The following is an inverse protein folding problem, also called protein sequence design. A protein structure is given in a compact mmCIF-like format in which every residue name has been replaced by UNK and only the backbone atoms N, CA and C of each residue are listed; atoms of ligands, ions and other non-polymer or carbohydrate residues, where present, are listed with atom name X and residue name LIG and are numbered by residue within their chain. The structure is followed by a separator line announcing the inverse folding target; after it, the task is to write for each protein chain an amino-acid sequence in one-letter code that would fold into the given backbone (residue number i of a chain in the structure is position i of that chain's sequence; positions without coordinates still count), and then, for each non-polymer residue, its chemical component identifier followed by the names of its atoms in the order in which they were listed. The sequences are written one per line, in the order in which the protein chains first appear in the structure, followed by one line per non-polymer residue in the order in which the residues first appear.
data_IF_971650817162
#
_entry.id   IF_971650817162
#
_cell.length_a   1.000
_cell.length_b   1.000
_cell.length_c   1.000
_cell.angle_alpha   90.00
_cell.angle_beta   90.00
_cell.angle_gamma   90.00
#
_symmetry.space_group_name_H-M   'P 1'
#
loop_
_entity.id
_entity.type
_entity.pdbx_description
1 polymer ?
#
# COMPACT_ATOMS: atom_id res chain seq x y z
N UNK A 1 -59.81 27.79 -23.99
CA UNK A 1 -58.96 27.57 -23.23
C UNK A 1 -57.79 28.39 -22.31
N UNK A 2 -58.09 28.75 -21.13
CA UNK A 2 -57.21 29.76 -20.63
C UNK A 2 -55.24 29.52 -20.72
N UNK A 3 -54.85 30.24 -21.37
CA UNK A 3 -53.73 30.13 -21.63
C UNK A 3 -52.34 29.53 -20.20
N UNK A 4 -53.02 30.50 -19.05
CA UNK A 4 -52.83 30.27 -17.91
C UNK A 4 -52.87 28.84 -17.14
N UNK A 5 -54.27 28.32 -17.66
CA UNK A 5 -54.41 26.76 -17.63
C UNK A 5 -53.53 26.15 -17.91
N UNK A 6 -53.35 26.28 -19.76
CA UNK A 6 -52.07 25.45 -20.37
C UNK A 6 -50.87 25.53 -19.74
N UNK A 7 -50.22 27.13 -19.56
CA UNK A 7 -48.80 27.09 -19.13
C UNK A 7 -48.78 26.63 -17.68
N UNK A 8 -49.40 26.64 -16.54
CA UNK A 8 -49.80 25.72 -15.60
C UNK A 8 -49.92 24.16 -15.51
N UNK A 9 -50.33 23.73 -16.52
CA UNK A 9 -50.18 22.31 -17.07
C UNK A 9 -48.61 22.12 -17.44
N UNK A 10 -48.33 22.93 -18.13
CA UNK A 10 -46.86 22.54 -18.58
C UNK A 10 -45.99 22.58 -17.41
N UNK A 11 -45.79 23.20 -16.53
CA UNK A 11 -44.78 23.70 -15.43
C UNK A 11 -44.97 22.47 -14.54
N UNK A 12 -46.51 22.02 -14.24
CA UNK A 12 -46.35 20.68 -13.73
C UNK A 12 -45.60 19.36 -14.39
N UNK A 13 -46.31 19.46 -15.86
CA UNK A 13 -46.26 18.06 -15.78
C UNK A 13 -44.05 18.41 -16.02
N UNK A 14 -43.37 19.54 -16.37
CA UNK A 14 -42.18 19.29 -16.36
C UNK A 14 -41.24 19.08 -14.85
N UNK A 15 -41.83 19.50 -13.85
CA UNK A 15 -41.57 19.30 -12.22
C UNK A 15 -41.47 17.95 -12.54
N UNK A 16 -42.55 17.21 -12.76
CA UNK A 16 -42.96 15.53 -12.47
C UNK A 16 -41.74 15.12 -13.61
N UNK A 17 -41.35 15.47 -14.26
CA UNK A 17 -40.88 14.97 -15.38
C UNK A 17 -39.22 14.88 -14.58
N UNK A 18 -38.58 16.23 -13.77
CA UNK A 18 -37.55 16.38 -13.24
C UNK A 18 -37.23 15.63 -12.11
N UNK A 19 -38.23 15.32 -11.59
CA UNK A 19 -38.35 14.48 -10.42
C UNK A 19 -38.01 13.31 -10.53
N UNK A 20 -39.33 12.71 -11.29
CA UNK A 20 -38.68 11.31 -12.15
C UNK A 20 -37.02 11.01 -12.81
N UNK A 21 -36.37 12.23 -13.36
CA UNK A 21 -35.14 12.32 -13.81
C UNK A 21 -34.01 12.00 -12.45
N UNK A 22 -34.13 12.70 -11.30
CA UNK A 22 -33.53 12.61 -10.37
C UNK A 22 -33.62 11.20 -9.72
N UNK A 23 -34.63 10.82 -9.71
CA UNK A 23 -35.04 9.40 -8.93
C UNK A 23 -34.70 8.20 -9.67
N UNK A 24 -34.92 8.53 -10.92
CA UNK A 24 -34.01 7.78 -11.65
C UNK A 24 -32.60 7.53 -11.44
N UNK A 25 -31.97 8.62 -11.59
CA UNK A 25 -29.95 8.72 -11.33
C UNK A 25 -30.16 8.39 -10.21
N UNK A 26 -30.88 8.30 -9.01
CA UNK A 26 -30.46 8.10 -7.94
C UNK A 26 -30.72 6.60 -7.24
N UNK A 27 -31.53 6.02 -8.19
CA UNK A 27 -32.08 4.63 -7.57
C UNK A 27 -31.37 3.54 -9.06
N UNK A 28 -31.17 3.83 -10.33
CA UNK A 28 -30.73 3.41 -11.03
C UNK A 28 -28.88 3.26 -10.91
N UNK A 29 -28.54 3.04 -10.10
CA UNK A 29 -26.66 2.40 -10.24
C UNK A 29 -26.97 1.38 -10.98
N UNK A 30 -25.66 2.42 -12.14
CA UNK A 30 -25.19 2.00 -13.46
C UNK A 30 -24.48 0.00 -12.73
N UNK A 31 -24.69 -1.09 -13.76
CA UNK A 31 -24.24 -2.09 -13.41
C UNK A 31 -22.52 -1.73 -13.64
N UNK A 32 -21.87 -1.58 -12.65
CA UNK A 32 -20.45 -1.63 -12.39
C UNK A 32 -20.10 -2.62 -13.70
N UNK A 33 -19.39 -2.45 -14.57
CA UNK A 33 -18.38 -3.48 -15.34
C UNK A 33 -17.57 -4.16 -13.65
N UNK A 34 -17.34 -5.23 -14.05
CA UNK A 34 -16.27 -5.67 -12.45
C UNK A 34 -15.21 -4.81 -13.54
N UNK A 35 -14.39 -4.59 -12.20
CA UNK A 35 -13.30 -4.01 -12.75
C UNK A 35 -12.06 -5.59 -12.64
N UNK A 36 -11.41 -5.41 -14.26
CA UNK A 36 -10.58 -6.25 -14.77
C UNK A 36 -10.25 -6.59 -13.63
N UNK A 37 -10.19 -7.71 -13.06
CA UNK A 37 -9.20 -8.66 -12.03
C UNK A 37 -7.95 -8.06 -11.98
N UNK A 38 -8.06 -7.04 -11.00
CA UNK A 38 -6.26 -6.59 -10.68
C UNK A 38 -5.53 -8.25 -10.78
N UNK A 39 -4.71 -8.17 -11.48
CA UNK A 39 -3.27 -9.95 -11.22
C UNK A 39 -3.53 -9.56 -9.56
N UNK A 40 -4.01 -10.43 -8.90
CA UNK A 40 -3.67 -10.65 -7.51
C UNK A 40 -2.48 -10.94 -7.60
N UNK A 41 -1.70 -9.63 -6.99
CA UNK A 41 -0.43 -10.28 -6.34
C UNK A 41 -0.42 -11.34 -5.23
N UNK A 42 0.17 -12.18 -5.58
CA UNK A 42 0.58 -12.84 -4.35
C UNK A 42 1.16 -12.47 -3.91
N UNK A 43 0.71 -12.29 -2.32
CA UNK A 43 1.30 -11.31 -1.43
C UNK A 43 2.90 -12.12 -1.30
N UNK A 44 3.77 -11.01 -0.49
CA UNK A 44 5.72 -12.25 -0.59
C UNK A 44 5.49 -13.00 0.15
N UNK A 45 4.95 -12.98 1.64
CA UNK A 45 4.74 -14.47 1.96
C UNK A 45 4.11 -15.42 1.53
N UNK A 46 3.21 -15.82 0.64
CA UNK A 46 2.57 -17.15 -0.26
C UNK A 46 3.68 -17.21 -0.97
N UNK A 47 4.42 -15.90 -1.58
CA UNK A 47 5.61 -16.69 -2.74
C UNK A 47 6.79 -17.79 -2.13
N UNK A 48 7.03 -16.45 -0.69
CA UNK A 48 8.04 -17.62 -0.20
C UNK A 48 7.40 -18.96 0.80
N UNK A 49 6.14 -18.80 1.11
CA UNK A 49 6.04 -20.70 1.84
C UNK A 49 6.11 -21.62 0.15
N UNK A 50 5.12 -20.84 -0.47
CA UNK A 50 5.48 -21.86 -2.29
C UNK A 50 6.83 -22.14 -2.06
N UNK A 51 7.79 -21.36 -2.59
CA UNK A 51 8.98 -21.19 -2.75
C UNK A 51 9.77 -22.50 -2.11
N UNK A 52 9.98 -22.33 -1.21
CA UNK A 52 10.48 -23.09 -0.25
C UNK A 52 10.09 -24.13 0.66
N UNK A 53 8.55 -24.23 0.08
CA UNK A 53 7.80 -25.36 0.51
C UNK A 53 7.83 -25.76 1.92
N UNK A 54 7.26 -24.61 2.86
CA UNK A 54 7.15 -24.44 4.48
C UNK A 54 6.71 -25.61 4.59
N UNK A 55 6.72 -25.84 5.86
CA UNK A 55 5.79 -26.56 6.65
C UNK A 55 5.02 -26.09 7.45
N UNK A 56 4.14 -26.42 8.64
CA UNK A 56 3.50 -25.93 9.42
C UNK A 56 3.59 -25.44 10.36
N UNK A 57 4.84 -25.94 10.90
CA UNK A 57 5.23 -25.55 12.12
C UNK A 57 6.63 -24.25 11.52
N UNK A 58 6.96 -24.07 10.31
CA UNK A 58 8.07 -23.37 9.52
C UNK A 58 6.96 -22.08 9.44
N UNK A 59 5.93 -22.32 8.86
CA UNK A 59 4.92 -21.10 8.46
C UNK A 59 4.66 -20.30 9.52
N UNK A 60 4.54 -21.29 10.62
CA UNK A 60 4.04 -19.99 12.20
C UNK A 60 5.26 -19.59 12.61
N UNK A 61 6.35 -19.73 12.49
CA UNK A 61 7.28 -19.26 13.19
C UNK A 61 7.72 -18.08 11.76
N UNK A 62 7.48 -18.35 10.93
CA UNK A 62 7.80 -17.51 10.11
C UNK A 62 6.85 -16.41 10.05
N UNK A 63 5.25 -16.49 10.11
CA UNK A 63 4.38 -15.48 10.89
C UNK A 63 4.67 -14.73 11.95
N UNK A 64 5.35 -14.82 12.66
CA UNK A 64 5.86 -14.56 13.95
C UNK A 64 7.13 -13.36 13.55
N UNK A 65 7.99 -14.19 12.47
CA UNK A 65 8.96 -12.99 11.90
C UNK A 65 8.58 -12.24 10.82
N UNK A 66 7.51 -12.36 10.17
CA UNK A 66 7.09 -11.49 9.71
C UNK A 66 6.34 -10.34 10.58
N UNK A 67 5.61 -10.42 11.60
CA UNK A 67 4.57 -9.59 12.41
C UNK A 67 5.63 -8.35 13.20
N UNK A 68 7.13 -8.98 13.58
CA UNK A 68 8.39 -8.15 14.15
C UNK A 68 8.87 -7.52 13.14
N UNK A 69 8.79 -8.01 11.99
CA UNK A 69 9.66 -7.59 11.16
C UNK A 69 8.92 -6.23 10.38
N UNK A 70 7.72 -6.11 9.73
CA UNK A 70 6.40 -5.08 9.66
C UNK A 70 6.60 -3.96 10.87
N UNK A 71 6.39 -4.33 12.10
CA UNK A 71 6.48 -3.35 12.99
C UNK A 71 7.47 -2.51 12.92
N UNK A 72 8.68 -3.33 13.12
CA UNK A 72 10.14 -2.58 13.11
C UNK A 72 10.06 -1.45 11.38
N UNK A 73 9.94 -1.72 10.56
CA UNK A 73 9.99 -1.17 9.62
C UNK A 73 9.33 -0.24 9.55
N UNK A 74 7.56 -0.16 9.86
CA UNK A 74 6.40 1.14 9.91
C UNK A 74 7.34 1.93 10.85
N UNK A 75 7.80 1.55 12.02
CA UNK A 75 8.30 2.52 13.46
C UNK A 75 9.99 3.52 12.39
N UNK A 76 10.60 2.63 11.90
CA UNK A 76 11.68 3.38 10.87
C UNK A 76 10.62 4.37 10.04
N UNK A 77 9.73 3.86 9.25
CA UNK A 77 9.50 4.48 8.08
C UNK A 77 8.86 5.83 8.84
N UNK A 78 7.99 5.30 10.04
CA UNK A 78 7.84 6.81 10.23
C UNK A 78 8.65 8.01 10.66
N UNK A 79 9.50 7.59 11.66
CA UNK A 79 10.82 8.21 12.24
C UNK A 79 11.75 8.85 10.78
N UNK A 80 11.48 8.04 9.51
CA UNK A 80 12.33 8.76 8.29
C UNK A 80 11.48 9.39 7.75
N UNK A 81 9.95 9.63 7.72
CA UNK A 81 9.22 10.63 7.28
C UNK A 81 9.35 11.91 8.11
N UNK A 82 8.77 11.66 9.36
CA UNK A 82 9.33 12.73 10.64
C UNK A 82 10.80 13.67 10.33
N UNK A 83 11.45 13.03 10.43
CA UNK A 83 13.44 13.52 10.19
C UNK A 83 13.08 14.42 8.84
N UNK A 84 12.70 13.55 7.51
CA UNK A 84 12.38 14.42 6.48
C UNK A 84 11.52 15.65 6.32
N UNK A 85 10.46 15.28 7.17
CA UNK A 85 9.48 16.92 7.11
C UNK A 85 10.23 17.92 8.38
N UNK A 86 10.63 17.72 8.76
CA UNK A 86 11.78 18.61 9.38
C UNK A 86 12.87 18.86 9.03
N UNK A 87 13.61 18.44 8.53
CA UNK A 87 14.77 18.52 7.50
C UNK A 87 14.16 19.90 6.20
N UNK A 88 12.76 19.77 6.19
CA UNK A 88 12.82 20.41 5.05
C UNK A 88 11.84 21.63 5.40
N UNK A 89 11.27 21.69 6.36
CA UNK A 89 10.26 22.67 7.48
C UNK A 89 11.71 23.92 7.84
N UNK A 90 12.67 23.16 8.01
CA UNK A 90 13.98 24.23 8.14
C UNK A 90 14.33 25.25 7.14
N UNK A 91 14.23 24.75 6.09
CA UNK A 91 14.48 25.45 4.73
C UNK A 91 13.95 26.63 4.62
N UNK A 92 12.68 26.92 5.73
CA UNK A 92 11.56 28.39 5.59
C UNK A 92 12.24 28.93 6.82
N UNK A 93 13.28 28.58 7.50
CA UNK A 93 13.33 29.24 8.70
C UNK A 93 15.08 30.28 8.27
N UNK A 94 14.62 31.59 9.09
CA UNK A 94 16.10 32.19 8.87
C UNK A 94 17.40 32.37 10.36
N UNK A 95 16.95 31.06 11.19
CA UNK A 95 17.95 30.72 12.26
C UNK A 95 18.75 29.68 11.50
N UNK A 96 20.23 29.36 11.96
CA UNK A 96 20.96 27.93 11.20
C UNK A 96 20.79 27.05 12.09
N UNK A 97 19.76 26.47 10.83
CA UNK A 97 19.59 25.09 11.18
C UNK A 97 20.72 24.11 10.89
N UNK A 98 21.11 23.37 12.24
CA UNK A 98 22.20 22.30 11.82
C UNK A 98 21.47 20.77 11.12
N UNK A 99 21.38 21.13 9.56
CA UNK A 99 20.92 20.18 8.22
C UNK A 99 21.68 18.79 8.61
N UNK A 100 23.25 18.98 8.79
CA UNK A 100 23.66 17.51 8.34
C UNK A 100 23.35 16.81 9.74
N UNK A 101 23.55 17.47 11.10
CA UNK A 101 22.92 16.24 12.27
C UNK A 101 21.56 15.37 11.52
N UNK A 102 20.86 15.99 11.43
CA UNK A 102 19.45 15.79 10.74
C UNK A 102 19.61 14.72 9.65
N UNK A 103 20.55 15.00 8.31
CA UNK A 103 20.81 14.10 7.47
C UNK A 103 21.50 12.99 8.12
N UNK A 104 22.83 13.18 9.24
CA UNK A 104 23.20 11.82 9.47
C UNK A 104 22.16 11.18 9.85
N UNK A 105 20.90 11.41 10.87
CA UNK A 105 20.40 10.90 11.65
C UNK A 105 19.41 9.68 10.74
N UNK A 106 19.59 10.77 9.17
CA UNK A 106 18.12 10.20 8.16
C UNK A 106 19.07 8.56 7.95
N UNK A 107 20.61 9.24 7.38
CA UNK A 107 21.47 7.96 7.24
C UNK A 107 21.47 6.34 8.02
N UNK A 108 21.76 7.13 9.40
CA UNK A 108 21.41 5.96 10.49
C UNK A 108 19.74 5.16 10.39
N UNK A 109 18.97 5.83 9.81
CA UNK A 109 17.28 5.41 10.01
C UNK A 109 17.28 3.96 8.53
N UNK A 110 18.32 5.20 7.79
CA UNK A 110 18.39 3.93 6.34
C UNK A 110 19.30 2.68 6.62
N UNK A 111 19.98 2.96 7.31
CA UNK A 111 21.04 1.85 7.75
C UNK A 111 20.46 0.69 8.52
N UNK A 112 19.48 1.15 9.59
CA UNK A 112 18.39 0.24 10.62
C UNK A 112 17.80 -0.60 9.99
N UNK A 113 17.10 0.23 8.79
CA UNK A 113 15.98 -0.41 7.70
C UNK A 113 16.76 -1.17 6.82
N UNK A 114 17.76 -1.46 6.36
CA UNK A 114 18.21 -2.32 5.63
C UNK A 114 19.08 -3.88 6.63
N UNK A 115 19.73 -3.23 7.43
CA UNK A 115 19.52 -4.33 8.47
C UNK A 115 18.62 -5.42 9.07
N UNK A 116 17.48 -4.15 8.79
CA UNK A 116 15.68 -5.08 9.47
C UNK A 116 15.86 -5.96 8.21
N UNK A 117 15.92 -5.49 7.01
CA UNK A 117 15.92 -6.44 5.54
C UNK A 117 16.56 -7.71 5.80
N UNK A 118 17.88 -7.13 5.64
CA UNK A 118 18.52 -8.40 5.72
C UNK A 118 18.79 -9.33 6.72
N UNK A 119 18.74 -9.00 8.02
CA UNK A 119 17.74 -9.79 9.22
C UNK A 119 16.87 -10.91 9.15
N UNK A 120 15.78 -10.01 8.59
CA UNK A 120 14.42 -11.10 8.39
C UNK A 120 14.80 -12.29 7.14
N UNK A 121 15.57 -12.19 6.36
CA UNK A 121 15.97 -13.24 5.24
C UNK A 121 17.20 -14.34 6.32
N UNK A 122 17.69 -13.88 6.94
CA UNK A 122 18.76 -14.40 7.82
C UNK A 122 17.83 -15.45 8.73
N UNK A 123 16.58 -14.72 9.79
CA UNK A 123 16.27 -15.60 10.37
C UNK A 123 15.18 -16.04 9.98
N UNK A 124 14.88 -16.10 8.50
CA UNK A 124 14.05 -17.01 7.88
C UNK A 124 14.97 -18.46 7.33
N UNK A 125 15.98 -17.80 6.56
CA UNK A 125 16.90 -18.93 6.36
C UNK A 125 17.26 -19.72 8.22
N UNK A 126 17.20 -19.40 9.02
CA UNK A 126 17.42 -20.36 10.06
C UNK A 126 16.10 -21.38 10.50
N UNK A 127 14.94 -21.36 9.93
CA UNK A 127 14.02 -22.08 9.93
C UNK A 127 13.98 -22.90 8.84
N UNK A 128 14.76 -22.90 7.42
CA UNK A 128 14.98 -23.77 6.43
C UNK A 128 15.90 -25.18 7.40
N UNK A 129 15.31 -26.31 6.57
CA UNK A 129 16.02 -27.49 6.75
C UNK A 129 17.15 -27.56 5.78
N UNK A 130 18.21 -28.46 5.88
CA UNK A 130 18.94 -28.79 5.08
C UNK A 130 18.79 -28.78 3.66
N UNK A 131 17.57 -29.51 3.20
CA UNK A 131 16.79 -29.84 1.86
C UNK A 131 16.40 -28.48 1.26
N UNK A 132 15.82 -27.65 2.41
CA UNK A 132 15.34 -26.30 1.48
C UNK A 132 16.53 -25.32 1.12
N UNK A 133 17.72 -25.56 1.78
CA UNK A 133 18.84 -24.79 1.60
C UNK A 133 19.20 -24.51 0.17
N UNK A 134 18.82 -25.19 -1.01
CA UNK A 134 19.56 -24.56 -2.57
C UNK A 134 18.20 -24.01 -2.57
N UNK A 135 17.22 -24.07 -2.28
CA UNK A 135 16.09 -23.47 -2.89
C UNK A 135 15.81 -21.54 -2.26
N UNK A 136 16.53 -21.58 -1.21
CA UNK A 136 16.42 -20.79 -0.54
C UNK A 136 17.94 -20.06 -1.48
N UNK A 137 18.96 -20.09 -1.36
CA UNK A 137 19.72 -20.00 -2.46
C UNK A 137 18.93 -19.20 -3.38
N UNK A 138 18.46 -20.17 -4.53
CA UNK A 138 17.88 -19.80 -5.62
C UNK A 138 16.31 -18.13 -5.47
N UNK A 139 15.87 -18.30 -4.21
CA UNK A 139 14.97 -17.16 -3.73
C UNK A 139 16.12 -16.05 -3.77
N UNK A 140 16.79 -15.73 -3.21
CA UNK A 140 17.62 -14.62 -2.94
C UNK A 140 18.18 -14.20 -4.22
N UNK A 141 18.41 -14.56 -5.18
CA UNK A 141 18.22 -14.16 -6.47
C UNK A 141 16.70 -12.94 -7.10
N UNK A 142 15.60 -13.25 -6.39
CA UNK A 142 14.39 -13.27 -6.37
C UNK A 142 14.08 -11.90 -5.51
N UNK A 143 14.45 -11.97 -4.63
CA UNK A 143 14.03 -11.13 -3.59
C UNK A 143 13.88 -9.59 -3.74
N UNK A 144 14.78 -9.33 -4.51
CA UNK A 144 14.65 -7.76 -4.93
C UNK A 144 13.56 -7.60 -5.83
N UNK A 145 12.73 -8.70 -6.47
CA UNK A 145 11.91 -8.49 -7.38
C UNK A 145 10.78 -8.69 -6.83
N UNK A 146 10.39 -9.55 -5.87
CA UNK A 146 9.51 -9.84 -5.50
C UNK A 146 9.09 -8.64 -4.23
N UNK A 147 9.85 -7.77 -3.74
CA UNK A 147 10.23 -7.07 -2.69
C UNK A 147 9.86 -5.58 -3.29
N UNK A 148 10.14 -5.42 -4.83
CA UNK A 148 10.59 -3.63 -5.07
C UNK A 148 8.86 -3.66 -4.80
N UNK A 149 9.16 -2.32 -4.64
CA UNK A 149 7.56 -1.67 -4.23
C UNK A 149 7.05 -1.61 -6.23
N UNK A 150 5.50 -2.47 -6.31
CA UNK A 150 5.53 -2.80 -7.29
C UNK A 150 4.74 -1.35 -8.28
N UNK A 151 4.19 -0.98 -9.32
CA UNK A 151 3.07 0.27 -10.09
C UNK A 151 3.14 0.63 -9.10
N UNK A 152 3.06 2.11 -8.53
CA UNK A 152 1.83 2.96 -7.67
C UNK A 152 0.46 2.57 -8.66
N UNK A 153 -0.74 2.55 -8.24
CA UNK A 153 -1.70 2.66 -9.36
C UNK A 153 -1.75 4.28 -9.10
N UNK A 154 -2.20 4.69 -10.62
CA UNK A 154 -2.89 6.67 -10.76
C UNK A 154 -3.53 6.57 -9.80
N UNK A 155 -2.90 7.65 -8.89
CA UNK A 155 -3.27 8.69 -8.47
C UNK A 155 -4.65 9.54 -8.78
N UNK A 156 -5.88 9.35 -8.91
CA UNK A 156 -6.76 9.53 -9.48
C UNK A 156 -6.32 11.23 -9.35
N UNK A 157 -6.59 12.23 -10.35
CA UNK A 157 -6.39 13.88 -10.00
C UNK A 157 -7.70 14.15 -9.24
#
# INVERSE_FOLDING_TARGET
MNKNKLLLGSVIVLVLLNIGLISFLLFSKPPHPPKPPHPVRQEPREIIIKKLDLNEGQIKQYDVLITEHKETIQKNERQLKDLKESLYASMGKEETYDADSVIARINQVQLEIENTHYNHFMDLKKICTAEQMPKFKDLTLELAKIFSPGPKPPVKP
#
